data_IF_775760316993
#
_entry.id   IF_775760316993
#
_cell.length_a   1.000
_cell.length_b   1.000
_cell.length_c   1.000
_cell.angle_alpha   90.00
_cell.angle_beta   90.00
_cell.angle_gamma   90.00
#
_symmetry.space_group_name_H-M   'P 1'
#
loop_
_entity.id
_entity.type
_entity.pdbx_description
1 polymer ?
#
# COMPACT_ATOMS: atom_id res chain seq x y z
N UNK A 1 -14.20 -18.53 -15.02
CA UNK A 1 -13.14 -18.95 -14.76
C UNK A 1 -13.61 -19.62 -13.30
N UNK A 2 -12.96 -20.86 -13.65
CA UNK A 2 -13.01 -21.98 -12.53
C UNK A 2 -12.45 -21.29 -10.99
N UNK A 3 -12.44 -20.99 -9.92
CA UNK A 3 -11.70 -20.74 -8.60
C UNK A 3 -10.07 -21.93 -8.62
N UNK A 4 -9.49 -22.06 -8.31
CA UNK A 4 -8.09 -22.96 -8.11
C UNK A 4 -7.22 -22.36 -6.95
N UNK A 5 -6.68 -23.49 -6.32
CA UNK A 5 -6.38 -22.89 -4.42
C UNK A 5 -5.05 -23.48 -4.69
N UNK A 6 -3.95 -22.71 -4.30
CA UNK A 6 -2.93 -23.01 -4.20
C UNK A 6 -2.13 -23.02 -2.71
N UNK A 7 -1.36 -23.71 -2.45
CA UNK A 7 -0.20 -23.60 -1.39
C UNK A 7 0.87 -23.06 -2.07
N UNK A 8 1.89 -22.06 -1.14
CA UNK A 8 3.46 -21.62 -1.33
C UNK A 8 3.94 -21.93 -0.23
N UNK A 9 4.96 -22.63 -0.21
CA UNK A 9 6.13 -23.22 0.52
C UNK A 9 7.24 -22.52 0.40
N UNK A 10 7.66 -22.17 -0.84
CA UNK A 10 8.83 -21.64 -1.07
C UNK A 10 8.95 -20.48 -0.15
N UNK A 11 10.64 -20.77 0.49
CA UNK A 11 10.85 -19.84 1.54
C UNK A 11 11.06 -18.09 0.93
N UNK A 12 11.63 -18.20 -0.23
CA UNK A 12 11.57 -17.32 -1.11
C UNK A 12 10.41 -16.54 -1.09
N UNK A 13 9.37 -17.15 -1.76
CA UNK A 13 8.22 -16.54 -1.79
C UNK A 13 7.56 -15.12 -0.53
N UNK A 14 8.12 -16.65 0.80
CA UNK A 14 7.70 -16.50 2.07
C UNK A 14 8.29 -15.00 2.75
N UNK A 15 9.66 -15.26 2.11
CA UNK A 15 10.57 -13.71 2.60
C UNK A 15 10.23 -12.20 2.46
N UNK A 16 9.96 -12.86 0.39
CA UNK A 16 9.40 -11.55 -0.29
C UNK A 16 8.12 -11.21 -0.06
N UNK A 17 7.42 -11.83 0.66
CA UNK A 17 6.00 -10.94 1.16
C UNK A 17 6.05 -10.43 2.33
N UNK A 18 7.19 -11.23 3.61
CA UNK A 18 7.09 -10.52 4.82
C UNK A 18 7.83 -9.11 4.73
N UNK A 19 9.25 -8.83 3.54
CA UNK A 19 9.73 -7.64 3.25
C UNK A 19 8.50 -6.62 2.48
N UNK A 20 7.80 -7.50 1.96
CA UNK A 20 6.57 -6.71 0.98
C UNK A 20 5.60 -5.78 2.03
N UNK A 21 4.95 -6.68 3.47
CA UNK A 21 4.59 -6.20 4.52
C UNK A 21 5.21 -5.54 5.18
N UNK A 22 6.24 -5.85 5.77
CA UNK A 22 7.69 -4.62 6.34
C UNK A 22 7.11 -3.38 6.32
N UNK A 23 7.51 -3.63 4.44
CA UNK A 23 7.86 -1.68 3.34
C UNK A 23 6.49 -1.27 3.39
N UNK A 24 5.56 -2.08 3.52
CA UNK A 24 4.29 -1.38 3.50
C UNK A 24 3.81 -0.43 4.64
N UNK A 25 4.32 -1.42 6.19
CA UNK A 25 3.63 -0.99 7.40
C UNK A 25 4.62 0.22 7.50
N UNK A 26 5.94 0.20 7.34
CA UNK A 26 7.40 1.29 7.10
C UNK A 26 6.40 2.68 5.66
N UNK A 27 6.41 2.24 4.96
CA UNK A 27 5.32 3.56 4.08
C UNK A 27 4.29 4.07 4.88
N UNK A 28 3.66 3.17 5.47
CA UNK A 28 2.41 3.93 6.14
C UNK A 28 2.83 4.81 7.41
N UNK A 29 3.49 4.41 8.12
CA UNK A 29 4.39 4.94 9.38
C UNK A 29 4.97 6.51 8.99
N UNK A 30 5.74 6.35 8.30
CA UNK A 30 6.18 7.45 7.32
C UNK A 30 5.05 8.25 6.91
N UNK A 31 4.59 7.93 5.76
CA UNK A 31 3.25 8.73 5.81
C UNK A 31 2.54 9.67 6.92
N UNK A 32 2.29 8.79 8.03
CA UNK A 32 1.65 9.36 8.79
C UNK A 32 2.88 10.35 9.69
N UNK A 33 3.90 10.32 10.07
CA UNK A 33 4.42 10.55 10.36
C UNK A 33 5.03 12.32 9.60
N UNK A 34 4.77 12.43 8.34
CA UNK A 34 4.87 13.17 7.62
C UNK A 34 3.70 14.51 7.67
N UNK A 35 2.21 13.58 7.22
CA UNK A 35 1.06 14.51 7.60
C UNK A 35 1.05 15.25 8.93
N UNK A 36 1.52 14.63 10.05
CA UNK A 36 1.08 15.11 11.14
C UNK A 36 2.21 16.41 11.25
N UNK A 37 3.30 16.72 10.34
CA UNK A 37 3.67 18.10 10.67
C UNK A 37 2.88 19.21 9.51
N UNK A 38 1.53 18.77 9.33
CA UNK A 38 0.65 19.50 8.58
C UNK A 38 -0.47 19.39 9.24
N UNK A 39 -0.76 18.68 10.86
CA UNK A 39 -1.92 18.40 11.29
C UNK A 39 -2.77 17.64 10.35
N UNK A 40 -2.74 16.76 9.07
CA UNK A 40 -3.00 15.94 8.52
C UNK A 40 -2.82 14.90 8.65
N UNK A 41 -4.26 13.88 8.01
CA UNK A 41 -3.86 12.61 7.82
C UNK A 41 -3.52 12.12 5.91
N UNK A 42 -2.61 10.95 6.52
CA UNK A 42 -1.92 10.56 6.01
C UNK A 42 -2.72 9.66 4.26
N UNK A 43 -2.80 10.31 3.13
CA UNK A 43 -3.50 8.82 2.23
C UNK A 43 -2.99 8.18 1.41
N UNK A 44 -2.82 6.88 1.67
CA UNK A 44 -2.19 5.72 0.99
C UNK A 44 -3.10 5.08 0.13
N UNK A 45 -2.55 4.73 -0.98
CA UNK A 45 -2.97 4.45 -1.77
C UNK A 45 -2.55 3.00 -2.47
N UNK A 46 -3.21 2.27 -3.60
CA UNK A 46 -2.62 0.79 -3.91
C UNK A 46 -3.24 0.40 -5.09
N UNK A 47 -2.81 -0.19 -6.29
CA UNK A 47 -3.51 -0.83 -7.36
C UNK A 47 -2.96 -2.04 -7.39
N UNK A 48 -2.64 -2.80 -8.32
CA UNK A 48 -2.17 -4.28 -8.67
C UNK A 48 -0.49 -4.25 -8.10
N UNK A 49 0.20 -3.19 -8.33
CA UNK A 49 1.29 -3.61 -8.76
C UNK A 49 2.27 -2.56 -7.38
N UNK A 50 1.90 -1.30 -7.19
CA UNK A 50 2.45 -0.23 -6.14
C UNK A 50 1.33 0.07 -5.01
N UNK A 51 1.89 0.07 -3.61
CA UNK A 51 1.66 1.11 -2.48
C UNK A 51 2.47 2.47 -2.63
N UNK A 52 1.56 3.17 -2.56
CA UNK A 52 2.39 4.49 -2.63
C UNK A 52 1.62 5.65 -1.72
N UNK A 53 2.21 6.58 -1.30
CA UNK A 53 1.93 7.63 -0.49
C UNK A 53 1.34 9.32 -1.54
N UNK A 54 0.07 8.88 -1.60
CA UNK A 54 -0.57 10.17 -2.17
C UNK A 54 -0.55 11.16 -1.98
N UNK A 55 -0.33 11.69 -0.84
CA UNK A 55 -0.51 13.34 0.09
C UNK A 55 -1.00 12.76 1.17
N UNK A 56 -1.30 14.58 1.75
CA UNK A 56 -2.42 14.82 2.75
C UNK A 56 -3.66 15.10 2.76
N UNK A 57 -4.80 14.93 3.63
CA UNK A 57 -5.70 15.04 3.76
C UNK A 57 -6.03 15.93 5.09
N UNK A 58 -5.66 17.47 5.21
CA UNK A 58 -5.24 18.09 6.23
C UNK A 58 -6.91 18.23 7.27
N UNK A 59 -6.60 17.81 8.54
CA UNK A 59 -7.87 17.94 9.39
C UNK A 59 -8.61 19.14 9.34
N UNK A 60 -8.36 20.43 9.53
CA UNK A 60 -9.22 21.55 9.59
C UNK A 60 -8.97 21.88 8.04
N UNK A 61 -9.53 22.25 6.98
CA UNK A 61 -9.96 22.34 5.72
C UNK A 61 -10.31 23.97 5.81
N UNK A 62 -10.43 24.79 6.79
CA UNK A 62 -10.20 26.25 7.08
C UNK A 62 -8.73 26.90 6.45
N UNK A 63 -7.75 26.29 7.13
CA UNK A 63 -6.28 26.93 7.67
C UNK A 63 -5.73 26.64 6.44
N UNK A 64 -6.08 25.83 4.97
CA UNK A 64 -5.48 25.81 3.82
C UNK A 64 -5.41 26.78 3.12
N UNK A 65 -4.27 27.26 2.71
CA UNK A 65 -4.12 28.09 1.64
C UNK A 65 -3.80 27.48 -0.08
N UNK A 66 -4.88 27.59 -0.26
CA UNK A 66 -5.61 26.91 -1.74
C UNK A 66 -4.84 28.10 -2.79
N UNK A 67 -4.00 29.06 -2.29
CA UNK A 67 -3.40 29.92 -3.19
C UNK A 67 -1.60 28.69 -4.07
N UNK A 68 -1.49 28.13 -2.95
CA UNK A 68 -0.26 27.67 -2.51
C UNK A 68 -0.52 25.68 -2.61
N UNK A 69 -1.41 25.40 -2.09
CA UNK A 69 -2.28 24.00 -2.03
C UNK A 69 -3.14 23.76 -3.08
N UNK A 70 -3.35 22.35 -3.73
CA UNK A 70 -4.28 21.76 -4.45
C UNK A 70 -5.78 21.74 -3.57
N UNK A 71 -6.47 22.03 -4.69
CA UNK A 71 -7.97 21.35 -3.81
C UNK A 71 -7.87 19.93 -3.16
N UNK A 72 -9.06 19.20 -2.63
CA UNK A 72 -8.72 18.28 -1.48
C UNK A 72 -9.70 17.17 -2.77
N UNK A 73 -8.96 16.25 -3.17
CA UNK A 73 -9.13 15.30 -4.96
C UNK A 73 -10.58 14.88 -4.31
N UNK A 74 -11.57 15.03 -5.43
CA UNK A 74 -12.88 14.30 -5.02
C UNK A 74 -13.11 13.06 -4.87
N UNK A 75 -12.03 11.91 -5.20
CA UNK A 75 -12.21 10.42 -5.03
C UNK A 75 -11.53 10.53 -3.53
N UNK A 76 -10.54 10.94 -3.11
CA UNK A 76 -9.65 10.78 -1.83
C UNK A 76 -9.31 11.59 -1.04
N UNK A 77 -9.93 12.84 -1.47
CA UNK A 77 -9.31 14.17 -0.51
C UNK A 77 -8.15 14.72 -0.01
N UNK A 78 -7.29 13.81 -1.22
CA UNK A 78 -5.84 14.08 -0.62
C UNK A 78 -5.40 15.57 -1.29
N UNK A 79 -4.42 16.45 -0.83
CA UNK A 79 -4.07 17.85 -1.18
C UNK A 79 -2.40 17.29 -1.42
N UNK A 80 -1.87 18.37 -2.65
CA UNK A 80 -0.77 18.45 -2.70
C UNK A 80 -0.01 20.16 -3.05
N UNK A 81 1.06 20.45 -2.54
CA UNK A 81 1.82 21.59 -2.96
C UNK A 81 1.66 21.96 -4.29
N UNK A 82 1.37 22.52 -4.91
CA UNK A 82 0.72 23.10 -6.40
C UNK A 82 2.53 22.77 -6.92
N UNK A 83 2.64 22.82 -8.37
CA UNK A 83 3.65 23.54 -8.77
C UNK A 83 4.18 24.72 -8.81
N UNK A 84 3.06 25.54 -8.54
CA UNK A 84 3.43 27.58 -8.58
C UNK A 84 2.32 27.92 -7.92
N UNK A 85 2.55 28.56 -7.02
CA UNK A 85 1.07 29.56 -6.63
C UNK A 85 0.61 30.09 -7.65
N UNK A 86 -0.61 30.56 -7.00
CA UNK A 86 -1.80 31.03 -7.92
C UNK A 86 -1.92 32.25 -8.09
N UNK A 87 -1.42 32.82 -7.00
CA UNK A 87 -0.56 34.50 -7.15
C UNK A 87 1.04 34.35 -7.01
N UNK A 88 1.04 35.56 -7.89
CA UNK A 88 2.97 35.52 -7.60
C UNK A 88 3.04 36.35 -6.07
N UNK A 89 2.06 37.19 -5.62
CA UNK A 89 2.61 38.28 -4.72
C UNK A 89 2.64 36.68 -3.36
N UNK A 90 2.33 35.88 -3.44
CA UNK A 90 3.04 34.47 -2.45
C UNK A 90 4.04 33.30 -2.88
N UNK A 91 4.67 34.15 -3.88
CA UNK A 91 6.10 33.52 -3.77
C UNK A 91 7.01 32.98 -2.84
N UNK A 92 6.88 33.91 -1.72
CA UNK A 92 7.96 33.88 -0.96
C UNK A 92 7.31 32.71 0.21
N UNK A 93 6.20 32.57 0.56
CA UNK A 93 5.31 31.69 0.90
C UNK A 93 5.70 30.52 0.63
N UNK A 94 5.24 30.28 -0.78
CA UNK A 94 5.38 28.76 -1.28
C UNK A 94 7.00 28.50 -1.42
N UNK A 95 7.34 29.22 -1.52
CA UNK A 95 9.00 28.73 -1.63
C UNK A 95 9.71 28.44 0.08
N UNK A 96 8.93 28.69 1.04
CA UNK A 96 9.29 28.29 2.12
C UNK A 96 8.77 26.73 2.35
N UNK A 97 7.04 26.81 1.86
CA UNK A 97 6.77 25.44 2.14
C UNK A 97 6.94 24.39 1.64
N UNK A 98 7.76 24.80 -0.10
CA UNK A 98 8.21 24.07 -0.91
C UNK A 98 9.46 23.15 -0.36
N UNK A 99 10.05 23.95 0.45
CA UNK A 99 11.50 23.34 0.95
C UNK A 99 11.02 23.06 2.70
N UNK A 100 10.53 22.87 3.16
CA UNK A 100 9.40 22.23 4.09
C UNK A 100 9.08 20.98 3.88
N UNK A 101 8.35 20.86 2.64
CA UNK A 101 8.02 20.12 2.06
C UNK A 101 8.90 18.92 1.33
N UNK A 102 10.10 19.05 0.84
CA UNK A 102 10.66 18.79 -0.04
C UNK A 102 11.96 18.07 1.21
N UNK A 103 12.27 18.82 2.33
CA UNK A 103 12.83 18.62 3.76
C UNK A 103 12.05 17.13 4.37
N UNK A 104 10.72 17.37 4.47
CA UNK A 104 9.78 16.19 4.99
C UNK A 104 9.94 14.75 3.99
N UNK A 105 9.82 15.22 2.74
CA UNK A 105 9.96 14.13 1.41
C UNK A 105 11.20 13.12 1.93
N UNK A 106 12.81 13.99 2.10
CA UNK A 106 14.19 13.47 2.29
C UNK A 106 13.72 12.64 3.75
N UNK A 107 13.41 13.66 4.92
CA UNK A 107 13.67 12.55 5.80
C UNK A 107 12.50 11.55 6.13
N UNK A 108 11.47 11.24 5.21
CA UNK A 108 10.53 9.90 5.56
C UNK A 108 10.78 9.28 4.54
N UNK A 109 10.99 9.64 3.36
CA UNK A 109 11.06 8.79 1.79
C UNK A 109 12.36 8.87 1.36
N UNK A 110 13.69 8.24 1.94
CA UNK A 110 14.57 8.69 1.23
C UNK A 110 14.88 7.65 0.23
N UNK A 111 14.01 6.56 0.24
CA UNK A 111 14.10 5.23 -1.00
C UNK A 111 12.56 5.68 -1.82
N UNK A 112 12.49 6.37 -1.73
CA UNK A 112 10.87 6.44 -2.28
C UNK A 112 9.78 6.39 -1.94
N UNK A 113 8.67 7.06 -2.21
CA UNK A 113 7.36 6.97 -1.32
C UNK A 113 6.21 5.98 -2.04
N UNK A 114 6.64 4.82 -2.49
CA UNK A 114 6.00 3.64 -2.63
C UNK A 114 6.98 2.62 -2.50
N UNK A 115 6.14 1.34 -2.68
CA UNK A 115 6.54 0.02 -2.51
C UNK A 115 6.07 -0.52 -3.96
N UNK A 116 7.00 -1.41 -4.52
CA UNK A 116 6.64 -2.67 -5.41
C UNK A 116 6.25 -3.42 -4.90
N UNK A 117 4.88 -3.97 -5.73
CA UNK A 117 4.47 -5.72 -5.41
C UNK A 117 5.24 -6.69 -6.23
N UNK A 118 5.66 -6.01 -7.75
CA UNK A 118 5.92 -6.65 -8.35
C UNK A 118 7.41 -7.93 -7.91
N UNK A 119 8.51 -7.49 -7.37
CA UNK A 119 9.01 -8.20 -7.02
C UNK A 119 8.50 -10.19 -6.45
N UNK A 120 7.48 -9.64 -5.80
CA UNK A 120 6.27 -10.50 -4.79
C UNK A 120 5.83 -11.62 -6.01
N UNK A 121 5.39 -10.89 -6.87
CA UNK A 121 4.45 -11.46 -7.74
C UNK A 121 5.44 -12.21 -8.86
N UNK A 122 6.76 -11.98 -9.27
CA UNK A 122 7.26 -12.65 -10.23
C UNK A 122 7.88 -13.67 -9.96
N UNK A 123 8.15 -13.35 -8.19
CA UNK A 123 8.49 -15.09 -7.56
C UNK A 123 7.53 -15.87 -7.82
N UNK A 124 6.11 -15.70 -7.13
CA UNK A 124 4.74 -16.04 -7.49
C UNK A 124 4.89 -16.87 -8.68
N UNK A 125 5.89 -16.63 -10.18
CA UNK A 125 4.96 -16.32 -11.30
C UNK A 125 3.74 -15.49 -12.48
N UNK A 126 4.05 -14.58 -11.70
CA UNK A 126 2.50 -14.00 -11.89
C UNK A 126 3.10 -12.18 -12.26
N UNK A 127 2.72 -11.70 -13.34
CA UNK A 127 2.82 -10.68 -13.57
C UNK A 127 1.97 -9.89 -13.34
N UNK A 128 1.82 -8.19 -13.45
CA UNK A 128 0.53 -6.96 -13.39
C UNK A 128 -0.69 -7.94 -14.39
N UNK A 129 -0.30 -7.88 -15.61
CA UNK A 129 -1.22 -7.54 -16.17
C UNK A 129 -2.10 -9.21 -16.08
N UNK A 130 -1.63 -10.27 -15.46
CA UNK A 130 -2.23 -12.01 -15.20
C UNK A 130 -3.25 -11.16 -13.88
N UNK A 131 -3.50 -10.11 -13.03
CA UNK A 131 -4.88 -9.34 -12.34
C UNK A 131 -5.56 -8.69 -13.03
N UNK A 132 -5.46 -8.30 -14.48
CA UNK A 132 -6.62 -7.66 -14.78
C UNK A 132 -7.65 -8.64 -15.29
N UNK A 133 -8.67 -8.32 -14.48
CA UNK A 133 -10.19 -9.70 -14.73
C UNK A 133 -10.29 -10.79 -13.75
N UNK A 134 -8.82 -10.74 -13.08
CA UNK A 134 -8.67 -12.14 -11.81
C UNK A 134 -8.92 -11.99 -10.32
N UNK A 135 -9.28 -12.41 -9.68
CA UNK A 135 -9.37 -12.85 -8.28
C UNK A 135 -7.89 -13.09 -8.09
N UNK A 136 -7.74 -12.27 -6.93
CA UNK A 136 -6.49 -13.08 -6.06
C UNK A 136 -7.00 -13.11 -4.28
N UNK A 137 -6.87 -14.00 -3.88
CA UNK A 137 -6.98 -13.38 -2.41
C UNK A 137 -5.55 -14.61 -1.86
N UNK A 138 -4.81 -13.47 -0.80
CA UNK A 138 -3.75 -14.74 -0.07
C UNK A 138 -3.61 -14.40 1.00
N UNK A 139 -3.94 -15.36 2.23
CA UNK A 139 -3.01 -15.43 3.51
C UNK A 139 -1.98 -16.14 3.94
N UNK A 140 -1.88 -16.05 5.20
CA UNK A 140 -0.38 -16.69 6.01
C UNK A 140 -1.20 -17.14 6.86
N UNK A 141 -0.80 -18.69 7.07
CA UNK A 141 -0.78 -19.63 8.29
C UNK A 141 -0.10 -20.64 8.32
N UNK A 142 0.65 -20.42 10.02
CA UNK A 142 1.89 -21.32 9.89
C UNK A 142 2.86 -21.49 9.37
N UNK A 143 3.33 -20.55 8.71
CA UNK A 143 4.52 -20.59 7.83
C UNK A 143 4.04 -21.31 6.22
N UNK A 144 2.94 -21.08 5.89
CA UNK A 144 2.20 -21.82 4.41
C UNK A 144 1.45 -20.47 4.07
N UNK A 145 1.64 -19.98 2.95
CA UNK A 145 0.78 -19.32 1.78
C UNK A 145 -0.28 -20.11 1.31
N UNK A 146 -1.64 -19.56 1.54
CA UNK A 146 -2.81 -19.68 0.71
C UNK A 146 -2.90 -19.29 -0.04
N UNK A 147 -3.62 -19.07 -1.38
CA UNK A 147 -3.90 -18.60 -2.38
C UNK A 147 -5.41 -19.49 -2.96
N UNK A 148 -6.07 -17.75 -3.34
CA UNK A 148 -7.29 -18.29 -3.73
C UNK A 148 -7.46 -17.75 -5.66
N UNK A 149 -7.33 -18.01 -6.40
CA UNK A 149 -6.94 -17.17 -7.94
C UNK A 149 -8.06 -18.19 -8.77
N UNK A 150 -8.18 -17.22 -10.23
CA UNK A 150 -8.39 -17.98 -11.33
C UNK A 150 -7.16 -17.37 -11.98
N UNK A 151 -5.88 -17.46 -11.68
CA UNK A 151 -4.64 -17.40 -12.37
C UNK A 151 -3.60 -18.69 -11.85
N UNK A 152 -3.59 -19.63 -12.66
CA UNK A 152 -2.77 -20.76 -12.97
C UNK A 152 -1.44 -20.07 -12.49
N UNK A 153 -0.62 -20.52 -11.25
CA UNK A 153 0.25 -20.20 -10.83
C UNK A 153 1.31 -21.23 -11.11
N UNK A 154 2.45 -21.16 -11.32
CA UNK A 154 3.88 -22.01 -12.15
C UNK A 154 4.54 -22.39 -10.73
N UNK A 155 4.82 -21.70 -9.62
CA UNK A 155 5.88 -21.90 -8.52
C UNK A 155 4.88 -22.47 -7.46
N UNK A 156 3.67 -22.87 -7.22
CA UNK A 156 2.61 -23.09 -5.98
C UNK A 156 2.51 -24.35 -6.54
N UNK A 157 1.69 -24.94 -4.99
CA UNK A 157 1.10 -26.42 -5.29
C UNK A 157 0.13 -26.43 -5.69
N UNK A 158 -0.63 -26.96 -5.75
CA UNK A 158 -2.77 -26.59 -6.58
C UNK A 158 -3.08 -27.62 -4.99
N UNK A 159 -4.21 -27.19 -4.12
CA UNK A 159 -4.38 -27.34 -3.33
C UNK A 159 -6.29 -27.74 -3.50
N UNK A 160 -6.49 -28.72 -2.94
CA UNK A 160 -8.67 -28.86 -3.33
C UNK A 160 -9.02 -27.21 -1.91
N UNK A 161 -9.84 -27.34 -2.43
CA UNK A 161 -10.72 -25.72 -1.82
C UNK A 161 -11.06 -26.16 -0.53
N UNK A 162 -11.08 -27.20 0.23
CA UNK A 162 -11.03 -28.00 1.12
C UNK A 162 -10.43 -27.69 2.28
N UNK A 163 -8.95 -28.06 1.68
CA UNK A 163 -7.53 -27.72 2.41
C UNK A 163 -7.52 -26.23 2.50
N UNK A 164 -7.85 -25.46 1.66
CA UNK A 164 -7.79 -24.18 1.85
C UNK A 164 -8.41 -23.29 2.92
N UNK A 165 -10.12 -23.89 2.70
CA UNK A 165 -11.22 -23.70 3.30
C UNK A 165 -10.88 -23.62 5.16
N UNK A 166 -10.44 -25.63 5.25
CA UNK A 166 -9.62 -25.45 6.52
C UNK A 166 -8.99 -25.04 7.29
N UNK A 167 -7.46 -24.49 6.67
CA UNK A 167 -6.85 -23.51 6.29
C UNK A 167 -7.15 -22.33 7.30
N UNK A 168 -8.43 -21.30 6.51
CA UNK A 168 -8.66 -20.08 6.79
C UNK A 168 -9.86 -20.39 7.72
N UNK A 169 -10.58 -21.26 8.78
CA UNK A 169 -11.05 -21.54 9.46
C UNK A 169 -10.26 -21.70 11.11
N UNK A 170 -9.35 -22.61 10.69
CA UNK A 170 -8.14 -22.26 12.01
C UNK A 170 -7.29 -21.38 12.09
N UNK A 171 -6.96 -20.78 10.68
CA UNK A 171 -6.43 -18.95 10.96
C UNK A 171 -7.78 -18.22 11.91
N UNK A 172 -8.64 -18.07 10.87
CA UNK A 172 -9.56 -17.25 11.98
C UNK A 172 -9.67 -17.59 13.50
N UNK A 173 -9.79 -18.89 13.98
CA UNK A 173 -9.95 -19.04 15.22
C UNK A 173 -8.75 -19.32 15.60
N UNK A 174 -7.50 -19.04 15.56
CA UNK A 174 -6.70 -18.79 16.08
C UNK A 174 -6.38 -17.19 16.43
N UNK A 175 -6.87 -16.25 15.44
CA UNK A 175 -6.90 -15.10 15.24
C UNK A 175 -8.19 -14.26 16.58
N UNK A 176 -9.13 -15.32 17.02
CA UNK A 176 -9.87 -15.17 17.68
C UNK A 176 -9.87 -15.16 19.21
N UNK A 177 -8.82 -16.54 19.14
CA UNK A 177 -8.81 -17.09 20.49
C UNK A 177 -7.26 -16.02 20.82
N UNK A 178 -6.70 -15.05 20.24
CA UNK A 178 -5.92 -14.16 20.97
C UNK A 178 -6.77 -13.22 20.99
N UNK A 179 -7.90 -12.62 21.07
CA UNK A 179 -8.54 -11.36 21.13
C UNK A 179 -9.28 -11.86 22.77
N UNK A 180 -9.33 -12.48 23.41
CA UNK A 180 -10.28 -13.48 24.57
C UNK A 180 -8.98 -13.60 25.87
#
# INVERSE_FOLDING_TARGET
>A
MCEMFFKIINQKALDAYKKLDSDHLALRENARLFAEEYDADPIVLQDSDFIWFCGIKFRNGDSINRQIWTKPSREYGHSWLRVKPLKKTLQAEYDVEMEKWKALRNKYFPTGHSVSKNDFYAILGLDASSFFFSSFKLFEFEGVFYVDTTIEMKNAVEILGTEYSQAQEQRNAALRGIKG
#
